data_IF_416599519015
#
_entry.id   IF_416599519015
#
_cell.length_a   1.000
_cell.length_b   1.000
_cell.length_c   1.000
_cell.angle_alpha   90.00
_cell.angle_beta   90.00
_cell.angle_gamma   90.00
#
_symmetry.space_group_name_H-M   'P 1'
#
loop_
_entity.id
_entity.type
_entity.pdbx_description
1 polymer ?
#
# COMPACT_ATOMS: atom_id res chain seq x y z
N UNK A 1 -15.53 -5.25 -65.23
CA UNK A 1 -14.06 -5.58 -65.41
C UNK A 1 -13.53 -6.43 -63.95
N UNK A 2 -12.63 -7.23 -64.87
CA UNK A 2 -12.10 -8.55 -63.33
C UNK A 2 -10.82 -7.99 -63.86
N UNK A 3 -10.46 -8.25 -62.29
CA UNK A 3 -9.15 -8.30 -62.66
C UNK A 3 -8.66 -9.14 -60.99
N UNK A 4 -8.28 -10.29 -61.25
CA UNK A 4 -7.61 -11.73 -60.55
C UNK A 4 -6.37 -11.65 -60.67
N UNK A 5 -5.77 -11.71 -59.53
CA UNK A 5 -4.23 -11.20 -59.47
C UNK A 5 -3.95 -12.71 -58.36
N UNK A 6 -2.81 -13.38 -59.06
CA UNK A 6 -2.34 -14.77 -58.22
C UNK A 6 -1.81 -14.65 -57.15
N UNK A 7 -2.09 -16.17 -56.62
CA UNK A 7 -0.86 -16.55 -55.50
C UNK A 7 0.57 -16.70 -55.92
N UNK A 8 1.67 -16.72 -54.91
CA UNK A 8 3.13 -17.21 -55.26
C UNK A 8 2.74 -17.33 -53.82
N UNK A 9 3.03 -18.91 -53.69
CA UNK A 9 3.45 -20.10 -52.82
C UNK A 9 5.18 -19.90 -52.17
N UNK A 10 5.46 -19.68 -51.37
CA UNK A 10 7.12 -19.88 -51.69
C UNK A 10 7.44 -20.91 -50.23
N UNK A 11 7.57 -21.95 -50.00
CA UNK A 11 8.16 -22.95 -49.42
C UNK A 11 9.14 -23.06 -49.35
N UNK A 12 9.82 -23.26 -48.15
CA UNK A 12 11.40 -22.72 -47.54
C UNK A 12 11.52 -23.94 -46.35
N UNK A 13 11.81 -24.71 -46.77
CA UNK A 13 12.86 -25.57 -45.87
C UNK A 13 13.64 -25.85 -44.69
N UNK A 14 13.25 -26.74 -43.44
CA UNK A 14 13.69 -26.98 -42.71
C UNK A 14 15.14 -26.89 -42.23
N UNK A 15 16.06 -25.95 -41.81
CA UNK A 15 17.39 -26.99 -40.72
C UNK A 15 17.04 -26.97 -39.74
N UNK A 16 16.81 -28.74 -39.11
CA UNK A 16 17.03 -29.38 -37.78
C UNK A 16 18.41 -28.98 -37.30
N UNK A 17 19.10 -28.35 -36.49
CA UNK A 17 20.43 -28.56 -35.92
C UNK A 17 20.35 -29.02 -34.34
N UNK A 18 20.43 -30.32 -34.27
CA UNK A 18 19.71 -30.73 -32.54
C UNK A 18 21.78 -30.60 -32.42
N UNK A 19 21.89 -29.33 -31.19
CA UNK A 19 22.92 -29.54 -30.19
C UNK A 19 22.83 -29.84 -29.29
N UNK A 20 23.39 -31.11 -28.49
CA UNK A 20 23.24 -31.87 -27.34
C UNK A 20 24.33 -31.12 -26.86
N UNK A 21 23.98 -30.19 -25.68
CA UNK A 21 24.53 -29.81 -24.58
C UNK A 21 24.62 -30.48 -23.54
N UNK A 22 25.91 -31.30 -22.83
CA UNK A 22 26.24 -31.70 -21.45
C UNK A 22 25.49 -31.46 -20.52
N UNK A 23 25.01 -31.80 -19.75
CA UNK A 23 24.93 -31.72 -18.10
C UNK A 23 25.98 -31.99 -17.22
N UNK A 24 27.13 -31.16 -16.62
CA UNK A 24 27.56 -31.14 -15.64
C UNK A 24 26.61 -31.07 -14.82
N UNK A 25 26.92 -31.99 -14.13
CA UNK A 25 26.14 -32.26 -12.40
C UNK A 25 27.38 -31.37 -11.74
N UNK A 26 27.38 -30.23 -11.60
CA UNK A 26 28.38 -29.49 -10.00
C UNK A 26 27.44 -29.99 -8.84
N UNK A 27 27.35 -30.63 -8.25
CA UNK A 27 26.81 -31.13 -6.86
C UNK A 27 27.92 -30.12 -5.64
N UNK A 28 27.13 -29.05 -5.61
CA UNK A 28 27.73 -28.14 -4.68
C UNK A 28 27.47 -28.74 -3.19
N UNK A 29 27.60 -29.83 -2.60
CA UNK A 29 27.80 -29.92 -1.00
C UNK A 29 27.95 -28.59 -0.13
N UNK A 30 26.80 -28.04 0.52
CA UNK A 30 26.25 -26.82 1.36
C UNK A 30 27.15 -27.43 2.59
N UNK A 31 28.13 -27.52 3.27
CA UNK A 31 28.48 -27.64 4.37
C UNK A 31 27.96 -26.25 5.24
N UNK A 32 27.23 -26.63 5.83
CA UNK A 32 26.49 -25.93 7.33
C UNK A 32 27.58 -25.53 8.09
N UNK A 33 28.31 -24.01 7.98
CA UNK A 33 28.82 -23.77 8.89
C UNK A 33 27.87 -23.17 9.87
N UNK A 34 27.79 -23.65 11.13
CA UNK A 34 26.84 -22.83 11.97
C UNK A 34 27.90 -23.04 13.19
N UNK A 35 27.84 -21.09 12.77
CA UNK A 35 28.86 -20.53 14.09
C UNK A 35 27.94 -19.14 14.52
N UNK A 36 27.07 -19.78 15.40
CA UNK A 36 26.63 -18.83 16.30
C UNK A 36 27.47 -18.58 17.61
N UNK A 37 27.84 -17.13 17.41
CA UNK A 37 28.53 -16.84 18.60
C UNK A 37 27.21 -17.08 20.37
N UNK A 38 28.07 -18.09 20.46
CA UNK A 38 27.44 -17.97 22.24
C UNK A 38 27.98 -16.71 22.63
N UNK A 39 27.55 -15.87 23.15
CA UNK A 39 28.02 -14.61 24.16
C UNK A 39 28.10 -15.82 25.80
N UNK A 40 29.04 -16.37 25.78
CA UNK A 40 29.03 -16.78 27.31
C UNK A 40 29.16 -15.88 28.45
N UNK A 41 28.55 -15.32 28.84
CA UNK A 41 28.18 -14.25 30.43
C UNK A 41 29.05 -15.23 31.00
N UNK A 42 30.56 -14.85 31.32
CA UNK A 42 31.30 -15.44 32.41
C UNK A 42 30.90 -15.12 33.53
N UNK A 43 30.22 -15.22 34.41
CA UNK A 43 29.67 -14.64 35.79
C UNK A 43 30.47 -14.40 36.93
N UNK A 44 32.03 -14.21 36.82
CA UNK A 44 32.93 -14.05 38.45
C UNK A 44 32.33 -14.18 39.42
N UNK A 45 32.45 -15.71 39.91
CA UNK A 45 31.87 -15.77 41.13
C UNK A 45 32.58 -14.91 42.56
N UNK A 46 32.98 -14.02 42.30
CA UNK A 46 33.68 -13.53 43.27
C UNK A 46 33.50 -11.69 43.66
N UNK A 47 32.60 -11.57 42.66
CA UNK A 47 32.11 -10.36 43.40
C UNK A 47 30.65 -10.24 44.16
N UNK A 48 30.81 -11.44 44.99
CA UNK A 48 29.68 -11.67 45.67
C UNK A 48 29.64 -11.85 47.35
N UNK A 49 30.77 -11.14 47.55
CA UNK A 49 30.93 -11.17 49.07
C UNK A 49 31.28 -9.43 49.06
N UNK A 50 30.37 -8.55 49.81
CA UNK A 50 30.70 -7.38 50.61
C UNK A 50 29.52 -6.80 50.34
N UNK A 51 28.25 -6.81 50.65
CA UNK A 51 27.37 -5.82 50.72
C UNK A 51 26.43 -5.89 52.14
N UNK A 52 27.20 -5.67 53.47
CA UNK A 52 26.10 -5.26 54.68
C UNK A 52 26.74 -4.43 54.81
N UNK A 53 25.86 -3.20 53.97
CA UNK A 53 25.49 -1.68 54.57
C UNK A 53 23.78 -1.77 54.50
N UNK A 54 23.59 -1.98 55.81
CA UNK A 54 21.98 -2.04 55.99
C UNK A 54 21.70 -0.31 56.14
N UNK A 55 21.69 0.90 54.71
CA UNK A 55 21.30 1.70 54.84
C UNK A 55 19.77 1.50 53.98
N UNK A 56 18.61 2.53 54.42
CA UNK A 56 17.76 2.48 54.02
C UNK A 56 17.53 3.33 52.63
N UNK A 57 17.35 2.39 51.58
CA UNK A 57 17.14 3.33 50.24
C UNK A 57 16.07 3.87 50.13
N UNK A 58 15.52 5.45 50.77
CA UNK A 58 14.73 6.30 51.00
C UNK A 58 14.27 6.49 49.33
N UNK A 59 13.45 6.18 48.61
CA UNK A 59 12.71 6.17 47.35
C UNK A 59 12.26 7.59 47.18
N UNK A 60 13.04 8.58 46.74
CA UNK A 60 12.62 9.95 46.73
C UNK A 60 11.79 9.82 45.85
N UNK A 61 10.23 10.56 46.26
CA UNK A 61 9.51 10.47 45.20
C UNK A 61 9.80 11.21 43.87
N UNK A 62 9.73 9.71 42.80
CA UNK A 62 10.03 9.93 41.41
C UNK A 62 8.98 11.12 41.18
N UNK A 63 9.36 12.70 41.24
CA UNK A 63 8.83 13.83 40.71
C UNK A 63 8.54 13.19 39.10
N UNK A 64 7.65 12.92 38.46
CA UNK A 64 7.19 12.86 37.03
C UNK A 64 7.54 14.10 36.61
N UNK A 65 8.53 14.48 35.89
CA UNK A 65 8.54 15.46 34.98
C UNK A 65 7.95 15.21 33.90
N UNK A 66 6.66 14.93 33.91
CA UNK A 66 5.48 15.73 32.47
C UNK A 66 6.20 16.51 31.88
N UNK A 67 6.91 15.95 30.58
CA UNK A 67 7.57 16.94 29.53
C UNK A 67 6.01 16.75 28.91
N UNK A 68 5.89 18.61 28.96
CA UNK A 68 5.02 19.09 28.64
C UNK A 68 4.60 19.17 27.41
N UNK A 69 3.77 18.12 26.95
CA UNK A 69 3.80 18.04 25.10
C UNK A 69 3.71 19.26 24.74
N UNK A 70 4.26 20.10 23.56
CA UNK A 70 4.36 20.99 23.12
C UNK A 70 2.92 21.44 22.06
N UNK A 71 2.39 22.02 22.43
CA UNK A 71 0.80 22.56 22.08
C UNK A 71 0.79 22.72 20.26
N UNK A 72 1.89 22.78 19.75
CA UNK A 72 2.31 23.01 18.12
C UNK A 72 1.87 21.14 17.82
N UNK A 73 1.88 20.29 18.60
CA UNK A 73 1.85 18.76 18.50
C UNK A 73 0.48 18.14 19.12
N UNK A 74 -0.39 18.90 19.90
CA UNK A 74 -1.65 18.75 20.63
C UNK A 74 -2.62 19.58 19.33
N UNK A 75 -2.41 20.61 19.05
CA UNK A 75 -3.48 21.24 17.93
C UNK A 75 -3.02 20.55 16.45
N UNK A 76 -1.76 19.84 16.34
CA UNK A 76 -2.13 18.98 14.89
C UNK A 76 -2.43 17.95 15.24
N UNK A 77 -2.70 17.55 16.42
CA UNK A 77 -3.66 16.01 16.45
C UNK A 77 -4.74 16.43 16.33
N UNK A 78 -5.36 17.56 17.37
CA UNK A 78 -6.36 17.89 17.07
C UNK A 78 -7.22 17.85 15.59
N UNK A 79 -6.35 18.91 14.79
CA UNK A 79 -7.01 19.12 13.31
C UNK A 79 -6.90 17.44 12.69
N UNK A 80 -5.96 17.42 13.17
CA UNK A 80 -6.03 15.57 12.48
C UNK A 80 -7.36 14.56 12.77
N UNK A 81 -7.61 15.00 14.41
CA UNK A 81 -8.92 14.24 14.24
C UNK A 81 -9.94 14.95 13.93
N UNK A 82 -10.21 16.19 14.22
CA UNK A 82 -11.76 16.92 13.41
C UNK A 82 -11.64 16.83 12.24
N UNK A 83 -10.45 16.67 11.23
CA UNK A 83 -10.49 16.11 9.98
C UNK A 83 -11.04 14.66 9.65
N UNK A 84 -10.65 14.18 10.65
CA UNK A 84 -10.83 12.61 10.62
C UNK A 84 -12.82 12.22 10.81
N UNK A 85 -13.12 12.73 11.72
CA UNK A 85 -14.37 13.05 12.13
C UNK A 85 -15.40 13.55 11.08
N UNK A 86 -15.04 15.00 10.42
CA UNK A 86 -15.74 15.78 9.04
C UNK A 86 -15.44 14.43 8.44
N UNK A 87 -14.43 13.58 7.65
CA UNK A 87 -14.73 12.67 6.70
C UNK A 87 -15.17 11.22 6.75
N UNK A 88 -15.83 11.23 8.49
CA UNK A 88 -16.47 10.15 8.86
C UNK A 88 -18.07 10.85 8.47
N UNK A 89 -18.68 11.82 8.31
CA UNK A 89 -19.82 12.55 8.78
C UNK A 89 -20.40 12.82 8.11
N UNK A 90 -19.11 13.31 6.05
CA UNK A 90 -19.68 13.77 5.36
C UNK A 90 -20.63 12.90 4.38
N UNK A 91 -21.93 12.52 4.36
CA UNK A 91 -23.31 12.10 3.77
C UNK A 91 -23.11 12.78 2.47
N UNK A 92 -22.78 12.31 1.48
CA UNK A 92 -22.92 12.92 -0.18
C UNK A 92 -23.98 11.80 -1.14
N UNK A 93 -24.37 11.07 -0.67
CA UNK A 93 -25.10 10.22 -1.32
C UNK A 93 -26.47 10.02 -1.38
N UNK A 94 -27.16 9.67 -2.35
CA UNK A 94 -28.61 9.04 -2.66
C UNK A 94 -29.17 8.30 -2.11
N UNK A 95 -27.74 6.88 -1.22
CA UNK A 95 -28.34 5.40 -1.29
C UNK A 95 -28.57 5.13 -0.04
N UNK A 96 -29.03 6.03 0.92
CA UNK A 96 -29.33 6.24 2.26
C UNK A 96 -28.50 5.42 3.38
N UNK A 97 -27.28 5.49 2.79
CA UNK A 97 -26.17 5.19 3.46
C UNK A 97 -25.78 6.35 4.78
N UNK A 98 -25.61 5.89 6.07
CA UNK A 98 -25.20 7.35 6.97
C UNK A 98 -23.74 7.09 7.21
N UNK A 99 -23.01 6.09 6.27
CA UNK A 99 -21.97 6.33 6.75
C UNK A 99 -21.11 5.52 4.99
N UNK A 100 -19.59 5.63 5.66
CA UNK A 100 -18.86 5.31 4.22
C UNK A 100 -18.77 3.68 4.72
N UNK A 101 -18.32 3.31 5.90
CA UNK A 101 -19.23 1.86 6.60
C UNK A 101 -20.19 1.08 6.09
N UNK A 102 -21.07 1.55 6.38
CA UNK A 102 -22.72 1.49 5.91
C UNK A 102 -22.52 0.65 4.77
N UNK A 103 -22.11 2.19 3.74
CA UNK A 103 -22.18 1.75 2.13
C UNK A 103 -21.08 0.97 1.60
N UNK A 104 -19.79 0.55 2.05
CA UNK A 104 -19.17 -0.22 1.98
C UNK A 104 -19.86 -1.84 2.21
N UNK A 105 -20.55 -2.20 3.31
CA UNK A 105 -21.37 -3.15 3.67
C UNK A 105 -22.44 -3.43 2.18
N UNK A 106 -23.15 -2.45 2.08
CA UNK A 106 -24.20 -2.76 1.17
C UNK A 106 -23.25 -2.84 -0.47
N UNK A 107 -22.20 -3.04 -0.43
CA UNK A 107 -21.75 -3.37 -1.91
C UNK A 107 -21.64 -4.77 -2.18
N UNK A 108 -21.75 -5.33 -3.34
CA UNK A 108 -21.84 -6.65 -3.87
C UNK A 108 -20.51 -6.82 -4.05
N UNK A 109 -19.99 -7.53 -3.74
CA UNK A 109 -17.82 -7.65 -4.07
C UNK A 109 -18.18 -9.10 -4.69
N UNK A 110 -19.29 -10.17 -5.13
CA UNK A 110 -18.77 -11.33 -5.61
C UNK A 110 -18.91 -11.17 -7.02
N UNK A 111 -18.80 -12.20 -7.80
CA UNK A 111 -18.69 -11.83 -9.50
C UNK A 111 -17.59 -11.48 -10.40
N UNK A 112 -17.63 -11.28 -11.45
CA UNK A 112 -16.45 -11.19 -12.38
C UNK A 112 -15.93 -9.85 -12.43
N UNK A 113 -14.82 -9.14 -12.03
CA UNK A 113 -14.19 -7.75 -11.73
C UNK A 113 -14.01 -7.55 -13.26
N UNK A 114 -14.21 -6.08 -14.13
CA UNK A 114 -13.55 -5.53 -14.91
C UNK A 114 -12.01 -5.88 -14.59
N UNK A 115 -11.30 -5.87 -16.06
CA UNK A 115 -9.82 -5.50 -15.75
C UNK A 115 -9.56 -4.27 -15.11
N UNK A 116 -9.98 -3.25 -15.53
CA UNK A 116 -9.86 -1.59 -14.80
C UNK A 116 -10.55 -1.78 -13.60
N UNK A 117 -11.44 -2.47 -13.45
CA UNK A 117 -11.58 -2.55 -11.80
C UNK A 117 -10.56 -3.84 -10.56
N UNK A 118 -10.40 -4.52 -11.01
CA UNK A 118 -8.94 -5.45 -10.94
C UNK A 118 -8.06 -5.15 -10.55
N UNK A 119 -7.43 -3.92 -11.62
CA UNK A 119 -6.30 -2.82 -11.07
C UNK A 119 -6.37 -2.07 -10.18
N UNK A 120 -7.54 -1.37 -10.71
CA UNK A 120 -8.48 -0.12 -9.35
C UNK A 120 -8.02 -0.80 -7.54
N UNK A 121 -9.45 -2.33 -7.59
CA UNK A 121 -9.12 -2.59 -6.34
C UNK A 121 -7.81 -3.37 -5.89
N UNK A 122 -7.14 -3.79 -6.48
CA UNK A 122 -5.61 -4.15 -6.10
C UNK A 122 -4.95 -3.07 -5.84
N UNK A 123 -4.71 -2.14 -6.87
CA UNK A 123 -4.03 -1.07 -6.33
C UNK A 123 -4.68 -0.53 -4.41
N UNK A 124 -5.73 -0.28 -4.30
CA UNK A 124 -6.34 -0.06 -2.76
C UNK A 124 -5.60 -0.97 -1.68
N UNK A 125 -5.90 -2.26 -1.94
CA UNK A 125 -5.33 -3.56 -1.56
C UNK A 125 -3.71 -3.43 -1.19
N UNK A 126 -3.32 -2.96 -2.47
CA UNK A 126 -1.41 -3.26 -1.65
C UNK A 126 -1.14 -2.24 -1.30
N UNK A 127 -1.93 -1.12 -1.30
CA UNK A 127 -1.37 0.65 -0.82
C UNK A 127 -2.08 0.96 0.78
N UNK A 128 -3.33 0.72 0.71
CA UNK A 128 -3.82 0.84 1.72
C UNK A 128 -4.73 -0.02 2.81
N UNK A 129 -4.18 -1.56 2.31
CA UNK A 129 -4.78 -2.42 3.55
C UNK A 129 -4.37 -2.18 5.13
N UNK A 130 -5.90 -2.29 5.79
CA UNK A 130 -5.17 -2.21 7.28
C UNK A 130 -5.72 -0.47 7.36
N UNK A 131 -5.67 0.42 6.82
CA UNK A 131 -5.84 1.38 6.72
C UNK A 131 -7.28 1.78 7.20
N UNK A 132 -8.12 3.03 7.45
CA UNK A 132 -9.56 3.61 7.92
C UNK A 132 -10.18 3.08 6.05
N UNK A 133 -10.76 2.98 6.28
CA UNK A 133 -12.06 3.41 4.40
C UNK A 133 -12.10 4.87 3.92
N UNK A 134 -11.50 5.52 4.01
CA UNK A 134 -11.18 6.45 3.75
C UNK A 134 -10.01 6.88 3.52
N UNK A 135 -8.98 6.47 4.44
CA UNK A 135 -7.77 6.13 3.76
C UNK A 135 -7.73 5.36 2.08
N UNK A 136 -8.58 4.41 2.36
CA UNK A 136 -8.71 3.34 1.20
C UNK A 136 -9.49 3.97 0.09
N UNK A 137 -10.02 4.95 0.14
CA UNK A 137 -11.11 5.81 -0.68
C UNK A 137 -9.75 6.62 -1.32
N UNK A 138 -9.40 7.54 -0.31
CA UNK A 138 -8.55 8.39 -0.88
C UNK A 138 -7.63 8.42 -1.96
N UNK A 139 -6.75 6.72 -1.74
CA UNK A 139 -6.02 5.70 -2.92
C UNK A 139 -6.73 5.88 -4.02
N UNK A 140 -8.18 5.54 -3.63
CA UNK A 140 -8.55 4.95 -5.20
C UNK A 140 -8.59 6.39 -5.65
N UNK A 141 -9.49 7.71 -5.21
CA UNK A 141 -9.73 8.86 -5.91
C UNK A 141 -8.13 9.22 -6.26
N UNK A 142 -7.11 9.28 -5.80
CA UNK A 142 -5.72 9.59 -6.53
C UNK A 142 -5.58 8.93 -7.88
N UNK A 143 -6.02 7.54 -7.77
CA UNK A 143 -5.54 6.61 -9.38
C UNK A 143 -6.29 7.00 -10.37
N UNK A 144 -8.56 7.24 -9.92
CA UNK A 144 -9.02 7.82 -10.83
C UNK A 144 -8.51 9.13 -11.18
N UNK A 145 -8.19 10.35 -10.37
CA UNK A 145 -7.91 11.46 -10.37
C UNK A 145 -6.42 11.60 -11.92
N UNK A 146 -6.04 10.72 -11.60
CA UNK A 146 -4.51 10.54 -12.73
C UNK A 146 -5.44 9.93 -13.94
N UNK A 147 -5.71 9.09 -14.10
CA UNK A 147 -6.69 8.41 -15.47
C UNK A 147 -7.76 9.47 -15.93
N UNK A 148 -8.10 10.61 -15.11
CA UNK A 148 -8.81 11.44 -15.92
C UNK A 148 -7.49 13.03 -16.45
N UNK A 149 -6.75 12.72 -16.03
CA UNK A 149 -5.38 13.51 -16.31
C UNK A 149 -4.35 13.54 -16.99
N UNK A 150 -4.36 14.37 -18.52
CA UNK A 150 -3.64 14.36 -19.93
C UNK A 150 -1.73 14.34 -18.83
N UNK A 151 -1.60 14.34 -17.46
CA UNK A 151 -0.25 14.01 -17.45
C UNK A 151 0.00 12.49 -17.10
N UNK A 152 -0.73 12.08 -17.19
CA UNK A 152 -0.71 10.23 -16.89
C UNK A 152 -1.56 9.14 -18.15
N UNK A 153 -1.29 8.01 -17.94
CA UNK A 153 -2.22 7.67 -19.05
C UNK A 153 -3.57 7.31 -18.45
N UNK A 154 -4.43 7.22 -19.53
CA UNK A 154 -6.07 7.52 -19.72
C UNK A 154 -6.83 6.49 -19.22
N UNK A 155 -5.99 4.98 -18.87
CA UNK A 155 -6.38 3.92 -18.11
C UNK A 155 -6.27 3.84 -16.43
N UNK A 156 -6.89 3.26 -15.73
CA UNK A 156 -6.87 3.04 -14.63
C UNK A 156 -5.60 1.81 -14.35
N UNK A 157 -5.61 0.67 -15.36
CA UNK A 157 -4.73 -0.06 -15.63
C UNK A 157 -3.17 0.63 -16.26
N UNK A 158 -3.44 1.31 -16.74
CA UNK A 158 -2.31 2.38 -17.35
C UNK A 158 -1.55 3.26 -16.35
N UNK A 159 -2.20 3.60 -15.61
CA UNK A 159 -2.03 4.35 -14.12
C UNK A 159 -1.27 3.75 -13.28
N UNK A 160 -1.97 2.42 -12.97
CA UNK A 160 -1.30 1.19 -12.14
C UNK A 160 -0.06 0.40 -12.72
N UNK A 161 0.10 0.52 -13.78
CA UNK A 161 1.20 -0.44 -14.62
C UNK A 161 2.09 0.91 -14.79
N UNK A 162 2.42 2.32 -14.64
CA UNK A 162 2.76 3.10 -15.16
C UNK A 162 4.46 2.60 -14.26
N UNK A 163 5.56 2.66 -14.86
CA UNK A 163 6.77 2.21 -14.54
C UNK A 163 7.12 3.18 -13.31
N UNK A 164 7.71 2.47 -12.10
CA UNK A 164 8.01 2.46 -11.03
C UNK A 164 6.90 3.85 -10.03
N UNK A 165 5.91 3.62 -10.51
CA UNK A 165 4.81 3.91 -10.07
C UNK A 165 4.26 3.57 -8.23
N UNK A 166 3.92 1.90 -8.87
CA UNK A 166 3.87 1.38 -7.30
C UNK A 166 5.06 0.70 -6.93
N UNK A 167 5.05 0.26 -5.58
CA UNK A 167 6.61 -0.59 -5.03
C UNK A 167 5.65 -2.25 -5.61
N UNK A 168 4.24 -2.28 -5.41
CA UNK A 168 4.47 -3.52 -5.55
C UNK A 168 4.07 -4.36 -6.84
N UNK A 169 3.91 -3.43 -7.75
CA UNK A 169 4.06 -3.90 -8.81
C UNK A 169 5.67 -4.17 -9.19
N UNK A 170 5.95 -5.43 -9.89
CA UNK A 170 7.25 -6.02 -9.86
C UNK A 170 7.35 -6.79 -11.41
N UNK A 171 8.46 -6.79 -12.23
CA UNK A 171 8.19 -6.63 -13.48
C UNK A 171 6.84 -6.91 -14.44
N UNK A 172 6.46 -5.35 -14.24
CA UNK A 172 5.08 -5.60 -15.42
C UNK A 172 4.22 -6.53 -14.60
N UNK A 173 4.12 -6.91 -13.18
CA UNK A 173 2.66 -7.55 -12.68
C UNK A 173 2.70 -7.26 -11.13
N UNK A 174 1.15 -7.69 -11.23
CA UNK A 174 0.62 -7.56 -9.74
C UNK A 174 0.84 -8.74 -8.63
N UNK A 175 0.93 -8.62 -7.55
CA UNK A 175 0.93 -10.01 -7.07
C UNK A 175 -0.06 -10.68 -6.99
N UNK A 176 -0.43 -12.14 -6.76
CA UNK A 176 -1.17 -12.68 -5.99
C UNK A 176 -1.97 -11.89 -4.76
N UNK A 177 -3.04 -12.07 -4.65
CA UNK A 177 -4.02 -11.35 -3.93
C UNK A 177 -4.92 -12.57 -3.78
N UNK A 178 -5.20 -13.10 -2.39
CA UNK A 178 -5.90 -13.94 -1.33
C UNK A 178 -7.40 -12.79 -1.67
N UNK A 179 -8.13 -13.31 -2.53
CA UNK A 179 -9.41 -13.04 -2.86
C UNK A 179 -10.83 -13.24 -2.01
N UNK A 180 -10.44 -13.88 -0.89
CA UNK A 180 -11.04 -14.58 0.15
C UNK A 180 -11.12 -13.39 1.54
N UNK A 181 -10.16 -13.10 1.77
CA UNK A 181 -9.42 -11.96 2.58
C UNK A 181 -10.47 -11.11 2.70
N UNK A 182 -10.51 -10.33 3.81
CA UNK A 182 -11.49 -8.98 4.41
C UNK A 182 -11.30 -7.82 3.54
N UNK A 183 -9.66 -7.91 3.18
CA UNK A 183 -8.89 -6.63 3.00
C UNK A 183 -9.29 -6.82 1.48
N UNK A 184 -9.36 -7.58 0.63
CA UNK A 184 -9.90 -7.43 -0.47
C UNK A 184 -11.21 -7.12 -0.72
N UNK A 185 -12.42 -7.58 -0.25
CA UNK A 185 -13.49 -7.32 -0.28
C UNK A 185 -13.55 -5.46 0.00
N UNK A 186 -13.09 -5.12 0.96
CA UNK A 186 -13.10 -3.66 0.97
C UNK A 186 -12.52 -3.19 0.24
N UNK A 187 -11.42 -3.58 -0.45
CA UNK A 187 -10.86 -2.60 -1.65
C UNK A 187 -11.88 -2.74 -2.65
N UNK A 188 -12.57 -3.91 -3.23
CA UNK A 188 -13.54 -3.76 -4.45
C UNK A 188 -14.66 -3.25 -4.28
N UNK A 189 -14.87 -3.23 -2.72
CA UNK A 189 -16.23 -2.58 -2.39
C UNK A 189 -15.79 -0.71 -2.39
N UNK A 190 -14.53 -0.41 -1.83
CA UNK A 190 -14.48 0.87 -2.22
C UNK A 190 -13.96 1.42 -3.82
N UNK A 191 -13.86 0.55 -4.48
CA UNK A 191 -13.19 0.98 -5.63
C UNK A 191 -14.15 0.67 -6.49
N UNK A 192 -15.91 0.27 -5.98
CA UNK A 192 -16.79 0.55 -6.94
C UNK A 192 -17.75 1.48 -6.03
N UNK A 193 -17.41 2.37 -4.86
CA UNK A 193 -18.21 3.21 -4.41
C UNK A 193 -17.17 4.42 -4.96
N UNK A 194 -15.94 4.43 -5.18
CA UNK A 194 -14.93 5.24 -6.08
C UNK A 194 -15.38 5.64 -7.86
N UNK A 195 -15.45 4.65 -8.10
CA UNK A 195 -16.08 4.41 -9.68
C UNK A 195 -17.68 4.84 -10.04
N UNK A 196 -18.46 5.22 -8.77
CA UNK A 196 -19.80 5.57 -8.93
C UNK A 196 -19.94 6.73 -8.56
N UNK A 197 -18.71 7.29 -7.66
CA UNK A 197 -19.10 8.71 -7.06
C UNK A 197 -19.94 8.78 -6.08
N UNK A 198 -19.89 7.82 -5.50
CA UNK A 198 -20.82 6.94 -4.17
C UNK A 198 -20.76 7.49 -2.57
N UNK A 199 -19.18 8.02 -2.52
CA UNK A 199 -18.45 9.21 -1.16
C UNK A 199 -17.83 10.06 -1.54
N UNK A 200 -17.81 10.83 -1.20
CA UNK A 200 -17.00 12.29 -1.40
C UNK A 200 -15.61 11.97 -0.66
N UNK A 201 -14.65 12.74 -1.16
CA UNK A 201 -13.39 12.56 -0.54
C UNK A 201 -12.46 13.54 -0.27
N UNK A 202 -11.56 13.90 1.23
CA UNK A 202 -11.40 15.41 0.88
C UNK A 202 -10.12 15.89 -0.26
N UNK A 203 -9.58 14.78 -0.33
CA UNK A 203 -8.16 14.90 -1.53
C UNK A 203 -8.72 14.75 -2.97
N UNK A 204 -10.11 14.95 -3.22
CA UNK A 204 -10.78 15.10 -4.54
C UNK A 204 -9.53 16.01 -5.60
N UNK A 205 -9.18 14.96 -7.12
CA UNK A 205 -8.78 15.57 -7.91
C UNK A 205 -7.00 15.98 -6.75
N UNK A 206 -6.66 14.70 -6.09
CA UNK A 206 -4.93 15.03 -5.74
C UNK A 206 -4.44 13.83 -6.50
N UNK A 207 -3.42 14.27 -6.89
CA UNK A 207 -2.77 13.45 -7.89
C UNK A 207 -1.42 12.64 -7.66
N UNK A 208 -0.94 13.22 -6.51
CA UNK A 208 0.25 12.62 -5.63
C UNK A 208 0.02 12.70 -4.19
N UNK A 209 0.80 11.40 -3.28
CA UNK A 209 0.83 11.19 -2.31
C UNK A 209 2.18 10.52 -1.76
N UNK A 210 2.69 10.30 -0.81
CA UNK A 210 3.21 9.77 0.13
C UNK A 210 2.87 9.27 1.58
N UNK A 211 4.06 8.14 2.38
CA UNK A 211 3.60 8.29 3.30
C UNK A 211 4.35 8.88 4.33
N UNK A 212 3.51 9.11 5.54
CA UNK A 212 3.74 10.21 6.49
C UNK A 212 5.24 10.24 7.21
N UNK A 213 5.99 9.39 6.90
CA UNK A 213 7.43 9.16 7.24
C UNK A 213 8.57 9.58 6.09
N UNK A 214 7.70 9.11 5.06
CA UNK A 214 8.69 10.17 3.79
C UNK A 214 8.33 11.74 3.53
N UNK A 215 10.09 12.76 3.31
CA UNK A 215 9.76 13.56 3.37
C UNK A 215 10.15 13.61 1.49
N UNK A 216 9.70 13.72 0.16
CA UNK A 216 10.08 13.74 -0.94
C UNK A 216 10.49 15.14 -1.40
N UNK A 217 10.29 16.14 -0.52
CA UNK A 217 10.84 18.03 -1.15
C UNK A 217 9.92 18.11 -2.01
N UNK A 218 8.72 18.08 -2.02
CA UNK A 218 7.76 18.24 -3.43
C UNK A 218 7.48 19.80 -2.87
N UNK A 219 7.38 20.42 -3.94
CA UNK A 219 6.24 21.80 -4.04
C UNK A 219 5.09 21.96 -4.15
N UNK A 220 4.03 21.07 -3.82
CA UNK A 220 3.20 20.63 -4.44
C UNK A 220 2.38 21.00 -3.10
N UNK A 221 0.96 21.67 -3.40
CA UNK A 221 0.11 21.47 -2.79
C UNK A 221 -0.63 20.77 -1.89
N UNK A 222 -0.20 20.84 -0.27
CA UNK A 222 -0.88 19.45 0.43
C UNK A 222 -2.29 19.65 0.70
N UNK A 223 -3.07 18.90 0.38
CA UNK A 223 -4.60 18.92 0.75
C UNK A 223 -5.03 18.11 2.02
N UNK A 224 -4.77 17.30 2.10
CA UNK A 224 -5.00 16.51 3.12
C UNK A 224 -3.98 15.53 3.99
N UNK A 225 -4.10 14.76 5.05
CA UNK A 225 -3.18 13.61 5.89
C UNK A 225 -4.86 12.52 5.72
N UNK A 226 -4.74 11.59 5.39
CA UNK A 226 -5.24 10.66 6.01
C UNK A 226 -4.79 9.51 6.37
N UNK A 227 -4.75 8.82 7.47
CA UNK A 227 -4.15 7.67 8.12
C UNK A 227 -2.04 7.66 7.83
N UNK A 228 -1.91 6.84 7.17
CA UNK A 228 -0.37 6.93 6.49
C UNK A 228 -0.17 7.70 5.46
N UNK A 229 -0.68 8.65 4.68
CA UNK A 229 -0.41 8.80 3.65
C UNK A 229 -0.85 10.98 3.87
N UNK A 230 -0.22 11.18 3.25
CA UNK A 230 0.24 12.56 2.69
C UNK A 230 -0.28 13.01 0.97
N UNK A 231 -1.31 13.72 0.96
CA UNK A 231 -2.07 13.94 -0.30
C UNK A 231 -1.99 15.63 -0.83
N UNK A 232 -1.54 15.19 -2.43
CA UNK A 232 -1.38 16.85 -3.12
C UNK A 232 -1.93 16.66 -3.98
N UNK A 233 -2.10 17.79 -4.36
CA UNK A 233 -2.18 18.61 -5.90
C UNK A 233 -1.01 18.90 -6.89
#
# INVERSE_FOLDING_TARGET
MSKIFKAASVLSLAFSTVAALAVTDVSFALEANDTTPESEIIIDPDMLESADDTTPVIFGELKEVAAAIPQDVVEADRLANEQRAAVETVDFTNNGAGSLRELVRQQSVDGALSKEMQCLAGTVYFESKGETLAGQLAVARVVMARAKSSRFPDTLCGVVYQRKQFSFIRNGKMPRIDKGHRHWRNAVAISKIAMNDGWKSPVEGALFFHARYVSPGWRLKRMATIDNHIFYR
#
